data_IF_836992414891
#
_entry.id   IF_836992414891
#
_cell.length_a   1.000
_cell.length_b   1.000
_cell.length_c   1.000
_cell.angle_alpha   90.00
_cell.angle_beta   90.00
_cell.angle_gamma   90.00
#
_symmetry.space_group_name_H-M   'P 1'
#
loop_
_entity.id
_entity.type
_entity.pdbx_description
1 polymer ?
#
# COMPACT_ATOMS: atom_id res chain seq x y z
N UNK A 1 -10.76 19.93 -12.41
CA UNK A 1 -12.11 19.55 -12.54
C UNK A 1 -12.28 17.96 -11.94
N UNK A 2 -12.79 18.11 -10.89
CA UNK A 2 -13.45 16.54 -10.19
C UNK A 2 -14.15 15.51 -10.20
N UNK A 3 -13.80 14.23 -10.93
CA UNK A 3 -15.03 13.61 -11.38
C UNK A 3 -15.50 13.36 -10.23
N UNK A 4 -17.33 13.70 -10.18
CA UNK A 4 -18.28 13.09 -9.67
C UNK A 4 -18.49 11.54 -9.31
N UNK A 5 -18.40 10.72 -8.44
CA UNK A 5 -18.81 9.91 -8.06
C UNK A 5 -19.68 9.74 -7.64
N UNK A 6 -20.80 8.64 -8.54
CA UNK A 6 -22.43 9.22 -8.49
C UNK A 6 -23.01 7.95 -7.69
N UNK A 7 -21.99 8.42 -6.33
CA UNK A 7 -23.31 7.46 -5.23
C UNK A 7 -23.00 8.38 -3.72
N UNK A 8 -23.82 9.27 -3.60
CA UNK A 8 -23.32 10.86 -2.42
C UNK A 8 -22.98 10.34 -1.12
N UNK A 9 -21.96 9.57 -0.88
CA UNK A 9 -21.29 8.78 0.01
C UNK A 9 -19.99 9.89 0.68
N UNK A 10 -19.91 10.64 0.77
CA UNK A 10 -18.59 11.27 1.07
C UNK A 10 -17.89 10.85 2.68
N UNK A 11 -16.80 10.18 1.96
CA UNK A 11 -16.13 9.34 3.23
C UNK A 11 -15.17 10.32 3.61
N UNK A 12 -15.32 10.63 4.90
CA UNK A 12 -14.17 11.62 5.41
C UNK A 12 -13.04 11.52 5.69
N UNK A 13 -12.58 10.03 5.53
CA UNK A 13 -11.02 9.56 5.08
C UNK A 13 -10.60 9.56 3.68
N UNK A 14 -11.69 9.90 2.80
CA UNK A 14 -11.14 9.29 0.95
C UNK A 14 -10.60 7.85 0.84
N UNK A 15 -11.30 7.12 1.91
CA UNK A 15 -10.86 5.33 1.64
C UNK A 15 -11.51 4.91 0.92
N UNK A 16 -12.91 5.25 0.67
CA UNK A 16 -13.87 4.87 -0.75
C UNK A 16 -13.54 5.08 -1.78
N UNK A 17 -13.64 6.16 -2.46
CA UNK A 17 -12.79 6.65 -3.34
C UNK A 17 -11.59 5.89 -3.68
N UNK A 18 -10.87 6.12 -3.04
CA UNK A 18 -10.14 5.60 -3.68
C UNK A 18 -9.54 3.97 -3.72
N UNK A 19 -10.06 3.10 -3.01
CA UNK A 19 -10.82 1.75 -3.57
C UNK A 19 -11.35 1.63 -4.94
N UNK A 20 -12.34 2.42 -5.39
CA UNK A 20 -12.98 2.57 -6.38
C UNK A 20 -11.90 2.82 -7.37
N UNK A 21 -11.34 3.73 -7.25
CA UNK A 21 -9.80 4.17 -8.62
C UNK A 21 -8.94 3.42 -8.49
N UNK A 22 -8.34 2.80 -7.25
CA UNK A 22 -7.06 2.51 -7.10
C UNK A 22 -7.40 0.83 -7.15
N UNK A 23 -8.48 0.21 -6.57
CA UNK A 23 -8.57 -0.80 -5.69
C UNK A 23 -8.08 -0.60 -4.60
N UNK A 24 -8.15 -2.13 -3.71
CA UNK A 24 -7.87 -2.51 -2.52
C UNK A 24 -6.04 -2.72 -3.03
N UNK A 25 -5.32 -1.95 -0.98
CA UNK A 25 -4.01 -2.69 -0.74
C UNK A 25 -4.29 -3.97 -0.60
N UNK A 26 -2.89 -3.89 -1.62
CA UNK A 26 -2.34 -5.51 -1.56
C UNK A 26 -2.17 -6.45 0.20
N UNK A 27 -2.67 -7.18 0.79
CA UNK A 27 -2.72 -7.94 1.80
C UNK A 27 -0.92 -8.21 2.27
N UNK A 28 -0.29 -8.56 3.26
CA UNK A 28 0.88 -9.16 3.73
C UNK A 28 0.89 -10.39 3.56
N UNK A 29 -0.13 -10.89 3.14
CA UNK A 29 -0.01 -12.63 2.75
C UNK A 29 0.18 -12.72 1.12
N UNK A 30 -0.08 -11.44 0.69
CA UNK A 30 -0.22 -11.68 -1.27
C UNK A 30 0.96 -11.65 -1.37
N UNK A 31 1.23 -11.61 -3.37
CA UNK A 31 2.58 -11.84 -3.57
C UNK A 31 2.87 -10.68 -3.58
N UNK A 32 2.39 -9.70 -3.56
CA UNK A 32 3.01 -8.28 -3.24
C UNK A 32 3.97 -8.26 -1.81
N UNK A 33 2.89 -8.58 -1.06
CA UNK A 33 2.76 -8.13 0.40
C UNK A 33 4.44 -9.25 1.14
N UNK A 34 4.60 -10.22 0.52
CA UNK A 34 5.56 -11.14 0.81
C UNK A 34 6.76 -10.82 0.06
N UNK A 35 6.10 -10.15 -1.33
CA UNK A 35 7.95 -9.33 -1.90
C UNK A 35 8.57 -8.47 -1.28
N UNK A 36 7.59 -7.82 -0.55
CA UNK A 36 7.69 -6.13 0.38
C UNK A 36 8.61 -7.06 1.25
N UNK A 37 8.33 -8.04 2.02
CA UNK A 37 8.50 -8.56 3.42
C UNK A 37 10.31 -8.73 2.94
N UNK A 38 10.39 -9.36 1.43
CA UNK A 38 11.56 -9.67 1.38
C UNK A 38 12.66 -9.33 0.83
N UNK A 39 12.36 -7.79 0.53
CA UNK A 39 12.89 -6.41 -0.36
C UNK A 39 13.60 -5.86 1.32
N UNK A 40 12.62 -5.89 2.61
CA UNK A 40 12.74 -5.11 3.39
C UNK A 40 13.94 -5.96 4.48
N UNK A 41 13.76 -7.80 4.32
CA UNK A 41 14.88 -8.13 5.01
C UNK A 41 16.21 -7.83 4.05
N UNK A 42 15.89 -7.87 2.98
CA UNK A 42 17.51 -7.89 2.24
C UNK A 42 18.09 -6.09 2.85
N UNK A 43 16.85 -5.37 3.10
CA UNK A 43 17.42 -4.05 3.97
C UNK A 43 18.04 -4.02 5.36
N UNK A 44 17.94 -5.67 5.63
CA UNK A 44 18.25 -5.79 7.28
C UNK A 44 16.58 -4.59 8.67
N UNK A 45 15.75 -4.28 7.51
CA UNK A 45 14.89 -3.97 7.94
C UNK A 45 13.41 -5.40 8.42
N UNK A 46 14.05 -6.72 8.55
CA UNK A 46 13.16 -7.39 9.06
C UNK A 46 14.23 -8.51 9.83
N UNK A 47 13.38 -9.28 10.68
CA UNK A 47 14.40 -10.19 11.66
C UNK A 47 13.30 -10.92 12.13
N UNK A 48 14.03 -12.57 12.45
CA UNK A 48 12.93 -13.52 12.70
C UNK A 48 12.86 -14.20 11.81
N UNK A 49 11.51 -15.09 12.10
CA UNK A 49 10.80 -16.05 10.90
C UNK A 49 9.76 -16.42 11.80
N UNK A 50 8.59 -17.05 10.54
CA UNK A 50 7.07 -17.31 11.81
C UNK A 50 6.58 -16.02 11.91
N UNK A 51 6.08 -16.67 13.40
CA UNK A 51 5.18 -16.07 14.34
C UNK A 51 5.94 -15.18 14.88
N UNK A 52 7.17 -15.65 14.89
CA UNK A 52 8.55 -14.11 15.78
C UNK A 52 8.96 -12.99 14.50
N UNK A 53 8.50 -13.11 13.39
CA UNK A 53 9.18 -12.20 12.77
C UNK A 53 8.35 -10.89 13.17
N UNK A 54 9.27 -9.80 12.73
CA UNK A 54 9.67 -8.21 13.33
C UNK A 54 10.03 -7.66 11.86
N UNK A 55 9.65 -6.60 12.24
CA UNK A 55 9.85 -5.53 10.89
C UNK A 55 10.48 -4.14 11.93
N UNK A 56 11.53 -3.64 11.02
CA UNK A 56 11.97 -2.18 11.46
C UNK A 56 11.39 -1.04 11.31
N UNK A 57 10.32 -0.53 12.09
CA UNK A 57 9.55 0.25 11.76
C UNK A 57 10.19 1.91 10.82
N UNK A 58 9.65 2.15 10.01
CA UNK A 58 10.49 3.67 9.02
C UNK A 58 10.23 5.02 10.02
N UNK A 59 9.30 5.06 10.81
CA UNK A 59 9.02 6.47 11.47
C UNK A 59 9.53 6.22 12.85
N UNK A 60 9.09 5.42 13.80
CA UNK A 60 10.47 5.58 15.15
C UNK A 60 11.53 4.61 15.05
N UNK A 61 12.15 3.39 14.21
CA UNK A 61 13.44 2.95 14.30
C UNK A 61 13.42 1.63 14.86
N UNK A 62 12.17 1.39 15.71
CA UNK A 62 11.71 -0.04 17.13
C UNK A 62 11.11 -1.36 15.50
N UNK A 63 11.24 -2.42 16.71
CA UNK A 63 10.75 -3.36 15.96
C UNK A 63 9.28 -3.60 16.76
N UNK A 64 8.48 -4.50 15.13
CA UNK A 64 7.23 -4.76 15.67
C UNK A 64 7.12 -5.88 15.07
N UNK A 65 5.91 -6.65 15.45
CA UNK A 65 5.53 -7.92 14.57
C UNK A 65 5.12 -7.13 13.62
N UNK A 66 5.30 -8.41 12.45
CA UNK A 66 5.18 -8.89 10.98
C UNK A 66 3.45 -8.54 11.13
N UNK A 67 2.84 -9.69 11.83
CA UNK A 67 1.92 -10.25 12.63
C UNK A 67 0.24 -9.17 12.33
N UNK A 68 1.10 -8.06 13.46
CA UNK A 68 0.69 -6.80 13.58
C UNK A 68 0.63 -5.35 12.47
N UNK A 69 1.90 -6.07 11.59
CA UNK A 69 1.91 -4.73 10.98
C UNK A 69 1.06 -4.70 9.46
N UNK A 70 0.48 -3.41 8.99
CA UNK A 70 0.19 -2.81 7.99
C UNK A 70 0.80 -2.93 6.71
N UNK A 71 0.53 -3.01 5.56
CA UNK A 71 0.96 -2.36 4.11
C UNK A 71 0.51 -0.86 4.00
N UNK A 72 1.31 -0.08 4.31
CA UNK A 72 1.70 1.79 4.01
C UNK A 72 2.32 1.58 2.52
N UNK A 73 1.96 2.62 2.04
CA UNK A 73 2.33 3.37 0.65
C UNK A 73 3.53 4.36 0.80
N UNK A 74 4.63 3.75 0.49
CA UNK A 74 6.19 4.89 0.31
C UNK A 74 5.58 6.07 -0.21
N UNK A 75 4.64 6.27 -1.17
CA UNK A 75 4.43 7.13 -2.09
C UNK A 75 2.97 7.28 -1.84
N UNK A 76 2.42 8.57 -1.80
CA UNK A 76 1.02 8.66 -1.78
C UNK A 76 0.29 8.58 -2.54
N UNK A 77 -1.00 7.55 -2.44
CA UNK A 77 -1.52 6.81 -3.64
C UNK A 77 -2.32 7.61 -4.57
N UNK A 78 -2.85 8.95 -3.61
CA UNK A 78 -3.46 9.94 -4.13
C UNK A 78 -2.99 10.80 -5.18
N UNK A 79 -1.52 11.15 -4.65
CA UNK A 79 -0.60 11.84 -5.86
C UNK A 79 -0.43 11.04 -6.87
N UNK A 80 -0.34 10.18 -6.66
CA UNK A 80 0.27 9.30 -7.73
C UNK A 80 -1.38 8.91 -8.82
N UNK A 81 -2.47 9.08 -7.98
CA UNK A 81 -3.62 9.27 -8.90
C UNK A 81 -3.67 10.75 -9.62
N UNK A 82 -3.97 11.89 -9.15
CA UNK A 82 -3.63 12.66 -9.75
C UNK A 82 -2.81 12.73 -10.30
N UNK A 83 -1.43 12.95 -10.86
CA UNK A 83 -0.64 13.02 -11.35
C UNK A 83 -0.31 12.25 -12.89
N UNK A 84 -0.89 11.28 -12.36
CA UNK A 84 -0.79 10.14 -13.58
C UNK A 84 -1.62 9.04 -13.89
N UNK A 85 -2.29 8.56 -12.86
CA UNK A 85 -3.22 7.39 -12.90
C UNK A 85 -4.43 7.82 -13.22
N UNK A 86 -5.11 9.00 -13.04
CA UNK A 86 -6.25 9.45 -13.60
C UNK A 86 -6.89 9.68 -15.14
N UNK A 87 -5.91 9.80 -16.04
CA UNK A 87 -5.58 9.25 -17.15
C UNK A 87 -5.68 8.75 -18.07
N UNK A 88 -5.70 7.15 -17.14
CA UNK A 88 -6.01 6.22 -17.59
C UNK A 88 -7.34 5.07 -17.65
N UNK A 89 -7.80 6.29 -16.70
CA UNK A 89 -9.05 5.48 -15.77
C UNK A 89 -9.40 4.66 -14.75
N UNK A 90 -10.05 4.54 -13.95
CA UNK A 90 -10.00 4.10 -13.20
C UNK A 90 -9.92 2.09 -13.08
N UNK A 91 -9.21 1.52 -11.96
CA UNK A 91 -8.59 -0.20 -12.27
C UNK A 91 -8.05 0.14 -13.33
N UNK A 92 -7.35 0.76 -14.05
CA UNK A 92 -6.84 0.28 -15.23
C UNK A 92 -5.49 -0.52 -15.23
N UNK A 93 -4.75 -0.92 -16.35
CA UNK A 93 -4.33 -2.41 -16.31
C UNK A 93 -2.93 -1.76 -15.60
N UNK A 94 -2.52 -0.33 -15.84
CA UNK A 94 -1.27 0.44 -15.71
C UNK A 94 -1.47 1.02 -13.93
N UNK A 95 -3.01 1.36 -13.27
CA UNK A 95 -2.89 1.80 -12.36
C UNK A 95 -2.59 0.90 -11.08
N UNK A 96 -3.05 -0.97 -11.74
CA UNK A 96 -3.20 -2.21 -11.01
C UNK A 96 -1.57 -2.71 -10.96
N UNK A 97 -0.77 -2.42 -12.30
CA UNK A 97 0.58 -2.61 -12.48
C UNK A 97 1.35 -1.65 -11.29
N UNK A 98 0.45 -0.41 -10.86
CA UNK A 98 1.64 0.64 -9.74
C UNK A 98 1.54 0.08 -8.67
N UNK A 99 -0.42 -0.27 -8.18
CA UNK A 99 -1.26 -0.93 -6.74
C UNK A 99 -0.23 -2.07 -6.56
N UNK A 100 0.65 -3.00 -7.08
CA UNK A 100 0.80 -4.40 -7.14
C UNK A 100 2.29 -4.05 -7.02
N UNK A 101 3.24 -3.36 -7.51
CA UNK A 101 4.51 -3.25 -7.52
C UNK A 101 4.88 -2.98 -5.76
N UNK A 102 5.85 -4.41 -5.47
CA UNK A 102 6.28 -3.90 -3.99
C UNK A 102 7.07 -2.90 -3.44
N UNK A 103 7.90 -2.55 -4.91
CA UNK A 103 8.42 -1.19 -4.74
C UNK A 103 7.65 -0.05 -4.21
N UNK A 104 6.15 0.25 -3.83
CA UNK A 104 5.56 1.57 -3.74
C UNK A 104 5.40 1.26 -2.16
N UNK A 105 5.39 -0.05 -1.39
CA UNK A 105 4.84 -0.57 -0.22
C UNK A 105 5.92 -0.72 0.83
N UNK A 106 5.54 -0.25 2.24
CA UNK A 106 6.66 -0.93 3.63
C UNK A 106 5.18 -1.39 4.55
N UNK A 107 6.02 -2.37 5.02
CA UNK A 107 4.86 -2.50 6.65
C UNK A 107 5.67 -1.48 7.81
N UNK A 108 4.13 -1.03 8.39
CA UNK A 108 3.92 -0.26 9.14
C UNK A 108 3.26 -0.54 10.23
N UNK A 109 3.31 0.20 11.49
CA UNK A 109 2.42 -0.70 13.30
C UNK A 109 1.71 1.18 13.34
#
# INVERSE_FOLDING_TARGET
>A
MFAPSTTGWIDPWGLSCRTEYLGRTPGKSSRTGRKVIENMRGEGRIRGEGDSMEFKSSTDKQWYSVGEADMAHKYDAVTYWNDRSGFFGAKSKEVRKWMLDPKNYELEH
#
